data_IF_058330818135
#
_entry.id   IF_058330818135
#
_cell.length_a   1.000
_cell.length_b   1.000
_cell.length_c   1.000
_cell.angle_alpha   90.00
_cell.angle_beta   90.00
_cell.angle_gamma   90.00
#
_symmetry.space_group_name_H-M   'P 1'
#
loop_
_entity.id
_entity.type
_entity.pdbx_description
1 polymer ?
#
# COMPACT_ATOMS: atom_id res chain seq x y z
N UNK A 1 -3.29 9.89 -28.29
CA UNK A 1 -1.97 9.70 -27.68
C UNK A 1 -2.38 9.12 -26.18
N UNK A 2 -1.54 8.18 -25.12
CA UNK A 2 -2.04 7.49 -24.09
C UNK A 2 -1.34 8.63 -23.40
N UNK A 3 -1.98 9.05 -22.17
CA UNK A 3 -1.43 10.15 -21.23
C UNK A 3 -2.05 9.91 -20.09
N UNK A 4 -1.47 9.39 -18.83
CA UNK A 4 -1.94 8.80 -18.13
C UNK A 4 -1.61 9.65 -16.62
N UNK A 5 -0.86 10.83 -16.68
CA UNK A 5 -0.32 12.18 -15.78
C UNK A 5 -2.06 12.71 -15.67
N UNK A 6 -2.19 13.50 -14.35
CA UNK A 6 -3.37 13.90 -14.12
C UNK A 6 -2.52 15.14 -12.92
N UNK A 7 -3.68 15.77 -13.21
CA UNK A 7 -3.66 17.75 -12.58
C UNK A 7 -3.26 17.52 -11.08
N UNK A 8 -4.08 16.78 -10.37
CA UNK A 8 -3.82 17.16 -8.66
C UNK A 8 -3.98 15.48 -7.91
N UNK A 9 -4.02 15.61 -6.90
CA UNK A 9 -4.31 14.29 -5.86
C UNK A 9 -5.49 14.17 -5.64
N UNK A 10 -6.78 15.41 -6.14
CA UNK A 10 -7.89 15.03 -5.63
C UNK A 10 -8.69 14.39 -7.16
N UNK A 11 -7.92 14.52 -8.14
CA UNK A 11 -8.45 14.14 -9.67
C UNK A 11 -8.14 12.82 -9.60
N UNK A 12 -6.79 12.52 -8.82
CA UNK A 12 -6.44 11.14 -8.98
C UNK A 12 -7.34 10.30 -8.45
N UNK A 13 -8.08 10.99 -7.22
CA UNK A 13 -8.75 9.80 -6.59
C UNK A 13 -10.69 9.89 -6.56
N UNK A 14 -10.50 10.72 -8.05
CA UNK A 14 -12.24 11.43 -8.06
C UNK A 14 -12.96 10.69 -7.81
N UNK A 15 -13.23 8.99 -8.34
CA UNK A 15 -14.04 7.75 -8.61
C UNK A 15 -13.94 6.96 -7.55
N UNK A 16 -13.01 7.33 -6.29
CA UNK A 16 -12.84 6.11 -5.34
C UNK A 16 -14.16 6.86 -4.18
N UNK A 17 -15.13 5.89 -4.19
CA UNK A 17 -15.90 5.62 -3.13
C UNK A 17 -16.44 4.87 -2.20
N UNK A 18 -17.05 4.55 -0.98
CA UNK A 18 -17.32 4.12 -0.23
C UNK A 18 -17.10 2.58 -0.36
N UNK A 19 -16.61 1.99 0.45
CA UNK A 19 -16.86 0.51 0.71
C UNK A 19 -15.43 0.02 -0.12
N UNK A 20 -14.84 1.01 -0.91
CA UNK A 20 -13.97 0.67 -1.84
C UNK A 20 -12.29 -0.12 -1.00
N UNK A 21 -12.05 -0.72 -1.62
CA UNK A 21 -10.78 -1.76 -1.04
C UNK A 21 -9.69 -1.32 -1.62
N UNK A 22 -8.36 -0.19 -0.77
CA UNK A 22 -7.23 -0.01 -1.04
C UNK A 22 -6.35 -0.78 -0.90
N UNK A 23 -5.51 -0.92 -1.62
CA UNK A 23 -4.06 -1.84 -1.47
C UNK A 23 -3.06 -0.32 -1.80
N UNK A 24 -2.45 -0.15 -0.12
CA UNK A 24 -1.48 1.02 0.32
C UNK A 24 -0.46 0.19 0.10
N UNK A 25 0.47 1.03 -0.84
CA UNK A 25 1.98 0.94 -1.02
C UNK A 25 2.92 1.31 0.22
N UNK A 26 3.79 0.64 -0.01
CA UNK A 26 4.98 0.51 1.19
C UNK A 26 5.22 -0.19 2.48
N UNK A 27 6.21 -0.37 3.05
CA UNK A 27 6.65 -1.62 4.03
C UNK A 27 6.31 -1.08 5.60
N UNK A 28 6.86 0.24 6.05
CA UNK A 28 6.87 1.05 7.44
C UNK A 28 7.79 2.42 7.51
N UNK A 29 8.14 2.73 6.26
CA UNK A 29 9.11 3.75 5.70
C UNK A 29 8.08 5.09 5.46
N UNK A 30 8.59 5.94 5.62
CA UNK A 30 7.55 7.66 4.86
C UNK A 30 7.71 7.52 3.77
N UNK A 31 9.00 7.06 3.50
CA UNK A 31 9.74 7.56 2.04
C UNK A 31 8.87 6.39 0.94
N UNK A 32 8.31 5.34 1.36
CA UNK A 32 7.65 4.59 0.53
C UNK A 32 6.20 4.40 0.08
N UNK A 33 5.51 5.29 1.61
CA UNK A 33 4.30 5.86 1.49
C UNK A 33 3.52 6.54 0.40
N UNK A 34 2.57 6.33 -0.58
CA UNK A 34 2.01 7.07 -1.20
C UNK A 34 0.85 8.24 -0.33
N UNK A 35 1.88 8.87 0.34
CA UNK A 35 1.60 9.58 1.88
C UNK A 35 0.31 10.85 1.18
N UNK A 36 0.41 11.52 -0.04
CA UNK A 36 -0.87 12.78 -0.52
C UNK A 36 -1.68 11.88 -1.60
N UNK A 37 -1.10 10.29 -1.57
CA UNK A 37 -2.53 9.53 -2.38
C UNK A 37 -3.77 9.51 -1.15
N UNK A 38 -3.16 9.41 -0.19
CA UNK A 38 -3.80 8.85 1.41
C UNK A 38 -4.26 10.21 2.05
N UNK A 39 -3.66 11.22 1.93
CA UNK A 39 -4.28 12.65 2.04
C UNK A 39 -5.75 13.08 1.47
N UNK A 40 -5.51 12.64 0.13
CA UNK A 40 -6.45 12.89 -0.69
C UNK A 40 -7.99 12.14 -0.55
N UNK A 41 -7.50 11.03 -0.31
CA UNK A 41 -8.70 9.54 0.23
C UNK A 41 -9.25 9.98 1.68
N UNK A 42 -8.43 11.00 2.38
CA UNK A 42 -9.09 11.45 3.91
C UNK A 42 -9.44 12.39 3.50
N UNK A 43 -9.87 13.08 2.32
CA UNK A 43 -10.22 14.73 1.80
C UNK A 43 -11.69 14.32 1.64
N UNK A 44 -12.11 13.12 1.03
CA UNK A 44 -13.08 12.64 0.18
C UNK A 44 -14.27 12.30 1.43
N UNK A 45 -13.56 11.77 2.08
CA UNK A 45 -14.58 11.61 3.45
C UNK A 45 -15.48 10.33 3.56
N UNK A 46 -14.97 9.39 1.96
CA UNK A 46 -15.40 8.51 2.37
C UNK A 46 -15.76 7.44 3.31
N UNK A 47 -16.81 6.41 3.30
CA UNK A 47 -16.57 5.52 4.45
C UNK A 47 -16.73 3.96 4.51
N UNK A 48 -16.19 3.24 5.10
CA UNK A 48 -16.52 1.62 4.93
C UNK A 48 -14.90 1.33 4.41
N UNK A 49 -14.23 2.18 4.06
CA UNK A 49 -13.11 1.15 3.35
C UNK A 49 -12.43 0.50 3.80
N UNK A 50 -12.13 -0.93 2.96
CA UNK A 50 -11.17 -2.19 3.32
C UNK A 50 -9.57 -1.28 3.53
N UNK A 51 -8.76 -1.79 4.07
CA UNK A 51 -7.51 -1.03 3.97
C UNK A 51 -6.76 -2.74 3.23
N UNK A 52 -5.51 -2.60 2.97
CA UNK A 52 -4.64 -3.41 2.85
C UNK A 52 -3.40 -3.44 2.56
N UNK A 53 -2.51 -4.00 3.72
CA UNK A 53 -0.86 -3.61 3.28
C UNK A 53 -0.38 -4.19 4.45
N UNK A 54 1.23 -4.00 4.24
CA UNK A 54 1.96 -4.48 5.84
C UNK A 54 2.13 -3.97 6.83
N UNK A 55 1.77 -2.69 7.06
CA UNK A 55 0.84 -2.07 8.68
C UNK A 55 -0.55 -1.34 8.30
N UNK A 56 -0.82 -0.66 8.86
CA UNK A 56 -1.65 0.44 8.99
C UNK A 56 -0.98 1.59 9.38
N UNK A 57 0.38 1.82 9.55
CA UNK A 57 1.05 2.76 10.44
C UNK A 57 1.22 2.85 11.52
N UNK A 58 1.48 4.08 12.21
CA UNK A 58 1.93 4.13 13.03
C UNK A 58 1.06 5.33 13.96
N UNK A 59 0.31 6.14 13.16
CA UNK A 59 0.02 7.52 13.43
C UNK A 59 0.92 8.27 13.30
N UNK A 60 0.22 9.81 12.51
CA UNK A 60 1.19 10.75 12.66
C UNK A 60 2.31 11.33 13.70
N UNK A 61 1.11 11.75 14.61
CA UNK A 61 1.88 12.02 16.07
C UNK A 61 2.40 11.08 16.87
N UNK A 62 2.46 9.87 16.81
CA UNK A 62 3.20 8.71 16.74
C UNK A 62 4.97 8.58 16.40
N UNK A 63 4.45 8.59 14.77
CA UNK A 63 5.43 8.78 13.96
C UNK A 63 6.69 10.00 14.38
N UNK A 64 5.83 11.36 14.49
CA UNK A 64 7.03 12.72 14.54
C UNK A 64 7.83 12.16 16.09
N UNK A 65 7.30 11.63 16.97
CA UNK A 65 7.79 11.75 18.55
C UNK A 65 8.74 10.25 18.48
N UNK A 66 8.49 9.10 18.00
CA UNK A 66 8.89 8.20 17.62
C UNK A 66 10.91 7.88 17.04
N UNK A 67 10.53 8.49 15.66
CA UNK A 67 11.04 8.55 14.58
C UNK A 67 11.72 10.44 14.76
N UNK A 68 11.91 10.96 15.90
CA UNK A 68 12.83 12.17 15.65
C UNK A 68 14.04 12.20 15.90
N UNK A 69 14.01 11.14 16.78
CA UNK A 69 15.82 10.80 16.81
C UNK A 69 16.87 10.00 15.66
N UNK A 70 15.68 9.20 14.93
CA UNK A 70 16.61 8.78 13.76
C UNK A 70 15.93 9.62 12.46
N UNK A 71 14.81 9.84 12.34
CA UNK A 71 14.33 10.74 11.02
C UNK A 71 13.79 11.80 11.32
N UNK A 72 13.70 13.09 10.92
CA UNK A 72 12.80 14.29 10.25
C UNK A 72 11.60 13.81 9.86
N UNK A 73 10.62 13.19 10.33
CA UNK A 73 8.86 12.81 9.54
C UNK A 73 8.76 14.23 9.48
N UNK A 74 8.43 14.37 7.91
CA UNK A 74 7.95 15.58 7.33
C UNK A 74 6.35 15.82 7.88
N UNK A 75 6.29 16.84 7.93
CA UNK A 75 5.18 17.28 8.76
C UNK A 75 3.93 16.95 7.72
N UNK A 76 4.14 17.06 6.49
CA UNK A 76 3.10 16.48 5.82
C UNK A 76 2.89 15.22 5.33
N UNK A 77 3.47 14.31 6.23
CA UNK A 77 3.46 12.66 6.10
C UNK A 77 2.15 12.23 6.44
N UNK A 78 1.21 11.55 5.79
CA UNK A 78 0.11 11.07 6.07
C UNK A 78 0.27 9.63 5.79
N UNK A 79 0.16 8.76 7.03
CA UNK A 79 0.64 6.68 6.86
C UNK A 79 -1.19 6.99 6.93
N UNK A 80 -1.31 5.57 6.70
CA UNK A 80 -2.68 4.75 5.96
C UNK A 80 -3.60 5.10 7.55
N UNK A 81 -3.07 5.14 8.58
CA UNK A 81 -3.78 5.41 10.16
C UNK A 81 -4.19 6.51 9.73
N UNK A 82 -4.11 7.41 9.05
CA UNK A 82 -4.66 8.57 8.97
C UNK A 82 -6.59 8.82 8.23
N UNK A 83 -6.13 7.86 7.58
CA UNK A 83 -7.84 7.20 7.54
C UNK A 83 -8.86 7.00 8.60
N UNK A 84 -7.79 6.11 9.63
CA UNK A 84 -8.33 5.42 10.73
C UNK A 84 -8.61 6.48 11.88
N UNK A 85 -7.91 7.17 11.86
CA UNK A 85 -7.99 8.54 12.64
C UNK A 85 -9.15 9.35 12.05
N UNK A 86 -9.68 9.32 10.67
CA UNK A 86 -11.00 10.12 10.34
C UNK A 86 -11.86 9.01 10.16
N UNK A 87 -11.97 7.76 11.05
CA UNK A 87 -13.18 7.10 11.20
C UNK A 87 -13.69 6.71 9.74
N UNK A 88 -12.85 6.44 8.73
CA UNK A 88 -12.73 5.84 6.99
C UNK A 88 -13.03 5.15 7.18
N UNK A 89 -12.09 3.91 7.79
CA UNK A 89 -12.01 2.72 7.81
C UNK A 89 -12.78 1.57 8.51
N UNK A 90 -13.21 0.37 8.21
CA UNK A 90 -13.70 -0.37 8.39
C UNK A 90 -13.34 -1.49 8.63
N UNK A 91 -12.02 -2.10 7.60
CA UNK A 91 -11.47 -3.40 7.90
C UNK A 91 -10.12 -3.37 7.38
N UNK A 92 -9.24 -3.73 8.26
CA UNK A 92 -7.68 -3.80 7.93
C UNK A 92 -7.37 -5.38 7.32
N UNK A 93 -6.79 -5.46 5.99
CA UNK A 93 -5.94 -7.19 6.15
C UNK A 93 -4.44 -6.75 5.71
N UNK A 94 -4.23 -7.15 7.27
CA UNK A 94 -2.66 -6.96 7.31
C UNK A 94 -1.55 -7.58 7.85
N UNK A 95 -0.25 -7.69 7.50
CA UNK A 95 0.80 -8.68 8.17
C UNK A 95 1.20 -7.99 9.51
N UNK A 96 1.28 -6.69 9.95
CA UNK A 96 1.26 -5.88 10.66
C UNK A 96 0.82 -5.21 11.51
N UNK A 97 0.05 -5.55 12.12
CA UNK A 97 -1.27 -4.48 13.17
C UNK A 97 -0.38 -3.94 13.78
N UNK A 98 0.35 -4.19 14.39
CA UNK A 98 0.68 -4.03 16.14
C UNK A 98 1.60 -2.66 15.70
N UNK A 99 1.71 -1.95 16.72
CA UNK A 99 3.12 -1.07 16.89
C UNK A 99 4.13 -1.43 17.71
N UNK A 100 5.44 -1.22 17.44
CA UNK A 100 6.41 -1.95 18.33
C UNK A 100 6.86 -0.37 19.49
N UNK A 101 6.38 -1.03 21.19
CA UNK A 101 6.39 -0.62 22.15
C UNK A 101 5.26 -0.38 22.66
N UNK A 102 5.46 0.31 23.89
CA UNK A 102 4.33 0.21 25.07
C UNK A 102 2.78 0.97 24.69
N UNK A 103 2.85 1.78 23.68
CA UNK A 103 1.58 2.34 23.02
C UNK A 103 0.90 2.13 21.58
N UNK A 104 -0.15 2.19 21.61
CA UNK A 104 -1.03 1.37 20.62
C UNK A 104 -0.97 2.75 19.55
N UNK A 105 -1.19 1.77 18.73
CA UNK A 105 -1.35 2.95 16.99
C UNK A 105 -2.52 3.05 16.84
N UNK A 106 -2.94 4.06 16.14
CA UNK A 106 -4.23 3.96 15.86
C UNK A 106 -5.55 2.67 15.50
N UNK A 107 -4.83 1.81 14.74
CA UNK A 107 -5.63 0.79 14.16
C UNK A 107 -5.79 -0.05 15.65
N UNK A 108 -4.63 -0.65 16.67
CA UNK A 108 -5.29 -0.96 18.08
C UNK A 108 -5.64 -0.75 18.49
N UNK A 109 -5.81 0.57 18.62
CA UNK A 109 -7.00 1.64 19.61
C UNK A 109 -8.44 1.44 19.05
N UNK A 110 -8.29 1.56 17.71
CA UNK A 110 -9.94 1.27 17.18
C UNK A 110 -10.24 -0.19 16.85
N UNK A 111 -9.64 -1.16 16.87
CA UNK A 111 -10.13 -2.90 16.84
C UNK A 111 -9.99 -2.87 18.15
N UNK A 112 -9.31 -2.80 19.38
CA UNK A 112 -9.77 -2.91 20.81
C UNK A 112 -11.65 -2.35 21.24
N UNK A 113 -11.89 -1.23 20.43
CA UNK A 113 -12.88 -0.41 20.65
C UNK A 113 -13.85 -1.29 19.72
N UNK A 114 -13.82 -2.41 18.88
CA UNK A 114 -15.07 -2.54 18.21
C UNK A 114 -14.97 -2.03 16.93
N UNK A 115 -14.32 -1.34 16.94
CA UNK A 115 -14.55 -0.26 15.37
C UNK A 115 -14.15 -0.59 13.89
N UNK A 116 -13.16 -1.37 14.20
CA UNK A 116 -12.47 -1.77 13.36
C UNK A 116 -12.67 -3.72 12.88
N UNK A 117 -12.55 -4.40 11.81
CA UNK A 117 -12.07 -5.48 11.56
C UNK A 117 -10.68 -5.69 11.17
N UNK A 118 -10.35 -6.78 11.89
CA UNK A 118 -8.89 -7.65 11.43
C UNK A 118 -8.99 -8.90 10.36
N UNK A 119 -8.30 -8.46 9.41
CA UNK A 119 -7.83 -10.15 8.88
C UNK A 119 -6.41 -10.06 8.98
N UNK A 120 -5.52 -10.93 10.14
CA UNK A 120 -4.27 -10.99 10.29
C UNK A 120 -4.15 -12.17 9.08
N UNK A 121 -2.88 -11.60 8.33
CA UNK A 121 -2.11 -12.28 7.32
C UNK A 121 -1.02 -13.05 7.62
N UNK A 122 0.00 -13.76 7.49
CA UNK A 122 1.65 -14.10 6.88
C UNK A 122 1.77 -12.96 6.09
N UNK A 123 2.88 -12.14 6.27
CA UNK A 123 3.14 -10.82 5.25
C UNK A 123 3.97 -11.50 3.56
N UNK A 124 4.54 -12.87 3.85
CA UNK A 124 4.47 -13.43 2.44
C UNK A 124 3.51 -14.05 2.13
N UNK A 125 2.81 -14.54 2.50
CA UNK A 125 1.16 -14.70 1.65
C UNK A 125 0.22 -13.92 1.36
N UNK A 126 0.48 -12.39 2.00
CA UNK A 126 0.02 -11.40 2.03
C UNK A 126 0.67 -10.94 0.33
N UNK A 127 2.03 -10.90 0.08
CA UNK A 127 2.94 -10.24 -0.93
C UNK A 127 2.55 -11.48 -2.17
N UNK A 128 2.06 -12.98 -1.76
CA UNK A 128 1.94 -13.81 -3.25
C UNK A 128 0.24 -13.44 -3.23
N UNK A 129 -0.39 -12.91 -2.51
CA UNK A 129 -1.85 -13.14 -2.59
C UNK A 129 -2.30 -11.98 -3.63
N UNK A 130 -1.49 -10.83 -3.29
CA UNK A 130 -1.37 -9.37 -3.99
C UNK A 130 -0.62 -9.73 -5.77
N UNK A 131 0.39 -10.56 -5.48
CA UNK A 131 1.33 -11.15 -6.80
C UNK A 131 0.06 -12.18 -7.77
N UNK A 132 -0.29 -12.42 -7.06
CA UNK A 132 -1.32 -13.57 -7.30
C UNK A 132 -2.41 -12.94 -8.03
N UNK A 133 -3.19 -12.11 -7.68
CA UNK A 133 -3.90 -10.86 -8.19
C UNK A 133 -3.51 -10.85 -9.32
N UNK A 134 -2.67 -10.07 -9.39
CA UNK A 134 -1.84 -9.08 -10.56
C UNK A 134 -1.64 -10.16 -12.22
N UNK A 135 -1.52 -11.59 -11.20
CA UNK A 135 -0.92 -11.90 -13.00
C UNK A 135 -2.58 -12.82 -13.37
N UNK A 136 -3.86 -12.85 -12.40
CA UNK A 136 -5.04 -13.18 -12.77
C UNK A 136 -5.11 -14.60 -12.45
N UNK A 137 -4.39 -14.92 -11.40
CA UNK A 137 -4.47 -16.33 -11.06
C UNK A 137 -5.63 -16.32 -9.87
N UNK A 138 -6.26 -17.36 -9.58
CA UNK A 138 -7.31 -17.26 -8.47
C UNK A 138 -7.05 -17.55 -7.69
N UNK A 139 -5.81 -18.03 -7.04
CA UNK A 139 -5.24 -18.90 -5.86
C UNK A 139 -4.06 -19.68 -5.48
N UNK A 140 -3.70 -19.76 -4.46
CA UNK A 140 -2.47 -20.77 -4.59
C UNK A 140 -2.58 -21.80 -2.89
N UNK A 141 -2.12 -23.01 -3.15
CA UNK A 141 -1.61 -23.56 -2.13
C UNK A 141 -0.17 -23.29 -1.34
N UNK A 142 -0.40 -23.30 0.20
CA UNK A 142 0.58 -22.73 0.84
C UNK A 142 0.83 -23.50 2.04
N UNK A 143 2.11 -23.95 2.57
CA UNK A 143 1.83 -24.60 3.72
C UNK A 143 2.21 -23.66 4.95
N UNK A 144 2.25 -22.22 4.70
CA UNK A 144 2.30 -21.57 5.37
C UNK A 144 0.89 -21.31 6.26
N UNK A 145 0.91 -21.32 7.57
CA UNK A 145 -0.25 -21.18 8.60
C UNK A 145 -1.45 -22.47 8.59
N UNK A 146 -0.73 -23.56 8.29
CA UNK A 146 -1.13 -24.78 8.26
C UNK A 146 -1.27 -25.22 9.84
N UNK A 147 -2.41 -25.57 10.60
CA UNK A 147 -2.53 -25.62 11.39
C UNK A 147 -2.21 -24.60 12.91
N UNK A 148 -2.53 -23.27 11.97
CA UNK A 148 -2.94 -22.24 12.96
C UNK A 148 -3.82 -21.46 12.97
N UNK A 149 -4.40 -20.34 13.67
CA UNK A 149 -5.58 -20.12 13.32
C UNK A 149 -5.46 -19.39 12.11
N UNK A 150 -4.84 -19.06 11.67
CA UNK A 150 -4.90 -17.99 9.57
C UNK A 150 -5.25 -19.18 8.78
N UNK A 151 -5.32 -20.36 9.31
CA UNK A 151 -5.79 -21.24 8.31
C UNK A 151 -7.27 -21.54 8.02
N UNK A 152 -8.01 -21.57 10.17
CA UNK A 152 -9.17 -21.35 9.94
C UNK A 152 -10.45 -20.69 8.76
N UNK A 153 -11.18 -22.27 8.24
CA UNK A 153 -12.12 -22.01 7.65
C UNK A 153 -11.59 -21.95 6.35
N UNK A 154 -10.32 -22.24 6.02
CA UNK A 154 -9.30 -22.52 4.30
C UNK A 154 -9.52 -23.70 4.05
N UNK A 155 -9.14 -23.65 2.97
CA UNK A 155 -9.68 -25.68 2.04
C UNK A 155 -8.20 -25.81 2.53
N UNK A 156 -7.72 -26.79 2.84
CA UNK A 156 -6.73 -27.83 2.93
C UNK A 156 -6.72 -28.47 2.10
N UNK A 157 -4.92 -28.82 1.63
CA UNK A 157 -5.00 -30.17 0.78
C UNK A 157 -3.88 -30.72 1.03
N UNK A 158 -3.68 -31.91 0.65
CA UNK A 158 -2.47 -32.43 0.78
C UNK A 158 -1.53 -32.77 -0.49
N UNK A 159 -0.88 -32.57 -0.82
CA UNK A 159 0.48 -33.28 -1.77
C UNK A 159 1.73 -33.54 -1.22
N UNK A 160 1.95 -34.88 -1.38
CA UNK A 160 3.38 -35.68 -1.04
C UNK A 160 3.70 -35.17 0.57
N UNK A 161 2.22 -36.06 0.91
CA UNK A 161 2.47 -36.14 2.55
C UNK A 161 2.46 -34.78 3.24
N UNK A 162 2.48 -33.62 2.47
CA UNK A 162 2.67 -32.89 3.35
C UNK A 162 1.32 -31.67 3.15
N UNK A 163 0.44 -31.09 4.19
CA UNK A 163 -0.68 -30.16 3.96
C UNK A 163 -0.20 -28.98 3.60
N UNK A 164 -0.93 -28.25 3.07
CA UNK A 164 -1.06 -26.98 2.38
C UNK A 164 -2.43 -26.35 2.29
N UNK A 165 -2.77 -24.97 2.55
CA UNK A 165 -3.83 -24.06 3.10
C UNK A 165 -4.12 -23.26 1.65
N UNK A 166 -5.30 -23.13 0.72
CA UNK A 166 -5.45 -22.53 -0.31
C UNK A 166 -5.95 -21.17 0.10
N UNK A 167 -4.72 -20.03 -0.37
CA UNK A 167 -5.26 -18.59 -0.32
C UNK A 167 -5.80 -17.90 -1.53
N UNK A 168 -6.42 -17.46 -1.22
CA UNK A 168 -7.18 -16.78 -2.69
C UNK A 168 -6.32 -15.46 -3.06
N UNK A 169 -6.07 -15.24 -4.51
CA UNK A 169 -6.30 -13.67 -4.98
C UNK A 169 -6.53 -12.60 -4.24
N UNK A 170 -6.17 -11.78 -3.97
CA UNK A 170 -6.22 -10.67 -3.03
C UNK A 170 -6.36 -9.38 -4.05
N UNK A 171 -7.57 -8.99 -4.55
CA UNK A 171 -7.51 -7.90 -5.50
C UNK A 171 -8.34 -6.44 -4.38
N UNK A 172 -7.76 -5.18 -5.29
CA UNK A 172 -8.21 -4.51 -4.43
C UNK A 172 -9.63 -3.49 -5.89
N UNK A 173 -10.09 -2.25 -5.55
CA UNK A 173 -10.71 -1.49 -6.05
C UNK A 173 -9.40 -0.49 -6.81
N UNK A 174 -8.46 -0.29 -5.90
CA UNK A 174 -7.05 1.00 -6.04
C UNK A 174 -5.94 0.45 -5.45
N UNK A 175 -5.31 0.33 -6.14
CA UNK A 175 -3.75 0.82 -5.51
C UNK A 175 -3.27 1.99 -5.55
N UNK A 176 -2.69 2.44 -4.43
CA UNK A 176 -2.57 3.27 -3.86
C UNK A 176 -0.76 3.30 -4.11
N UNK A 177 0.29 3.39 -4.89
CA UNK A 177 1.87 3.05 -5.16
C UNK A 177 2.75 4.63 -4.98
N UNK A 178 4.04 4.46 -4.15
CA UNK A 178 4.99 5.75 -4.81
C UNK A 178 5.74 5.11 -5.25
N UNK A 179 6.04 5.60 -6.28
CA UNK A 179 7.44 5.34 -7.26
C UNK A 179 8.45 6.37 -6.99
N UNK A 180 9.96 6.44 -7.55
CA UNK A 180 10.39 7.60 -7.82
C UNK A 180 10.07 8.35 -9.05
N UNK A 181 10.80 7.69 -10.74
CA UNK A 181 10.05 8.71 -11.60
C UNK A 181 9.05 7.71 -12.53
N UNK A 182 8.32 8.34 -13.23
CA UNK A 182 7.15 8.10 -14.41
C UNK A 182 7.74 8.94 -15.73
N UNK A 183 7.26 7.65 -16.59
CA UNK A 183 6.85 8.25 -17.81
C UNK A 183 5.59 8.77 -17.64
N UNK A 184 4.95 9.54 -18.77
CA UNK A 184 3.37 9.75 -19.46
C UNK A 184 2.84 8.62 -19.86
N UNK A 185 3.12 6.95 -20.14
CA UNK A 185 2.66 5.57 -20.04
C UNK A 185 2.08 5.54 -18.89
N UNK A 186 3.07 5.74 -17.30
CA UNK A 186 2.75 5.30 -16.54
C UNK A 186 3.86 3.92 -15.72
N UNK A 187 5.35 3.73 -17.04
CA UNK A 187 6.38 3.01 -16.38
C UNK A 187 7.00 3.41 -15.44
N UNK A 188 7.40 2.77 -14.57
CA UNK A 188 7.46 2.83 -12.90
C UNK A 188 9.03 3.06 -12.51
N UNK A 189 9.88 3.46 -12.15
CA UNK A 189 11.27 3.48 -11.69
C UNK A 189 11.17 3.97 -10.08
N UNK A 190 11.63 2.65 -9.25
CA UNK A 190 11.81 2.76 -8.17
C UNK A 190 13.00 3.28 -7.42
N UNK A 191 13.57 3.75 -6.33
CA UNK A 191 14.41 4.25 -5.61
C UNK A 191 14.64 3.62 -4.42
N UNK A 192 15.73 3.26 -4.10
CA UNK A 192 16.06 2.38 -2.70
C UNK A 192 14.59 1.54 -2.01
N UNK A 193 14.14 1.75 -0.63
CA UNK A 193 13.23 1.33 -0.46
C UNK A 193 11.71 1.27 -0.55
N UNK A 194 11.80 2.20 -1.46
CA UNK A 194 10.05 2.53 -2.23
C UNK A 194 9.53 1.29 -3.08
N UNK A 195 10.29 0.46 -3.85
CA UNK A 195 9.68 -0.63 -4.45
C UNK A 195 9.17 -1.66 -3.68
N UNK A 196 9.15 -2.05 -2.56
CA UNK A 196 8.17 -2.95 -1.09
C UNK A 196 7.65 -3.12 -1.99
N UNK A 197 6.42 -3.30 -1.44
CA UNK A 197 4.96 -3.31 -1.71
C UNK A 197 4.23 -2.94 -2.61
N UNK A 198 5.05 -1.04 -3.14
CA UNK A 198 4.69 -0.80 -3.92
C UNK A 198 4.72 -1.36 -5.27
N UNK A 199 5.57 -1.84 -5.83
CA UNK A 199 5.52 -2.55 -7.03
C UNK A 199 4.97 -3.73 -7.39
N UNK A 200 4.68 -4.55 -6.20
CA UNK A 200 3.55 -5.70 -6.07
C UNK A 200 2.48 -5.75 -6.06
N UNK A 201 2.04 -4.44 -5.65
CA UNK A 201 0.17 -3.70 -5.47
C UNK A 201 0.45 -3.35 -6.92
N UNK A 202 0.73 -2.58 -7.97
CA UNK A 202 0.82 -2.42 -9.43
C UNK A 202 0.16 -3.21 -10.15
N UNK A 203 -1.14 -3.00 -10.67
CA UNK A 203 -1.92 -4.15 -11.37
C UNK A 203 -3.01 -4.94 -10.59
N UNK A 204 -2.77 -4.84 -9.42
CA UNK A 204 -3.23 -6.19 -8.61
C UNK A 204 -5.13 -5.23 -8.06
N UNK A 205 -5.22 -4.12 -8.75
CA UNK A 205 -6.59 -3.61 -8.70
C UNK A 205 -6.96 -2.86 -9.90
N UNK A 206 -7.94 -2.73 -9.77
CA UNK A 206 -9.03 -2.23 -10.86
C UNK A 206 -8.82 -1.08 -11.34
N UNK A 207 -7.91 -0.11 -10.54
CA UNK A 207 -7.37 1.10 -10.83
C UNK A 207 -6.11 0.97 -9.70
N UNK A 208 -5.12 1.59 -10.59
CA UNK A 208 -3.51 1.70 -9.77
C UNK A 208 -3.03 3.21 -10.20
N UNK A 209 -2.99 4.30 -9.06
CA UNK A 209 -2.33 5.34 -9.06
C UNK A 209 -0.91 5.61 -8.34
N UNK A 210 -0.36 5.86 -9.08
CA UNK A 210 1.09 6.23 -8.93
C UNK A 210 1.53 7.77 -8.22
N UNK A 211 2.07 7.86 -7.33
CA UNK A 211 2.36 8.77 -6.62
C UNK A 211 3.98 9.59 -7.17
N UNK A 212 4.17 10.16 -8.17
CA UNK A 212 6.01 10.04 -8.38
C UNK A 212 6.42 11.17 -7.73
N UNK A 213 7.79 11.14 -7.75
CA UNK A 213 8.80 12.07 -7.45
C UNK A 213 9.18 12.98 -9.15
N UNK A 214 9.21 12.83 -10.03
CA UNK A 214 9.13 13.42 -11.36
C UNK A 214 8.53 12.33 -12.25
N UNK A 215 8.13 13.31 -13.29
CA UNK A 215 7.62 12.70 -14.40
C UNK A 215 8.62 13.06 -15.51
N UNK A 216 9.33 12.31 -16.33
CA UNK A 216 10.02 12.41 -17.21
C UNK A 216 9.31 11.96 -18.83
N UNK A 217 10.28 12.77 -19.86
CA UNK A 217 9.58 12.23 -21.70
C UNK A 217 9.71 10.74 -21.69
N UNK A 218 8.95 10.69 -22.45
CA UNK A 218 8.64 9.10 -22.80
C UNK A 218 10.48 8.83 -23.78
N UNK A 219 10.33 7.89 -23.50
CA UNK A 219 12.11 7.57 -23.76
C UNK A 219 13.50 7.82 -22.96
N UNK A 220 13.05 8.71 -22.17
CA UNK A 220 14.11 8.96 -21.07
C UNK A 220 14.53 8.02 -20.09
N UNK A 221 13.13 7.17 -19.59
CA UNK A 221 13.54 6.07 -18.34
C UNK A 221 14.47 5.03 -19.58
N UNK A 222 15.77 4.48 -18.95
CA UNK A 222 16.56 3.72 -19.12
C UNK A 222 14.97 2.12 -18.86
N UNK A 223 14.87 1.33 -20.27
CA UNK A 223 14.37 0.55 -19.89
C UNK A 223 14.37 -0.93 -19.14
N UNK A 224 16.02 -1.21 -18.84
CA UNK A 224 16.43 -1.99 -17.75
C UNK A 224 15.97 -1.64 -16.51
N UNK A 225 15.67 -0.18 -16.05
CA UNK A 225 15.34 0.09 -14.74
C UNK A 225 13.97 0.29 -14.67
N UNK A 226 13.13 -0.02 -15.69
CA UNK A 226 11.38 -0.30 -15.62
C UNK A 226 10.96 -1.28 -14.73
N UNK A 227 10.73 -1.24 -13.49
CA UNK A 227 10.14 -2.39 -12.89
C UNK A 227 8.73 -2.53 -12.43
N UNK A 228 7.83 -1.59 -12.83
CA UNK A 228 6.66 -1.71 -13.15
C UNK A 228 6.57 -1.07 -14.57
N UNK A 229 6.18 -2.02 -15.50
CA UNK A 229 5.10 -1.72 -16.69
C UNK A 229 4.32 -0.93 -16.63
N UNK A 230 4.36 0.16 -17.54
CA UNK A 230 2.79 1.08 -17.72
C UNK A 230 1.28 0.97 -17.55
N UNK A 231 1.25 -0.76 -18.17
CA UNK A 231 0.32 -1.20 -18.61
C UNK A 231 -0.29 -1.74 -16.78
N UNK A 232 0.41 -1.49 -15.90
CA UNK A 232 -0.30 -1.83 -14.78
C UNK A 232 -0.73 -0.85 -13.88
N UNK A 233 -0.61 0.77 -14.64
CA UNK A 233 -1.03 1.66 -13.99
C UNK A 233 -1.67 2.89 -14.51
N UNK A 234 -3.23 3.05 -14.15
CA UNK A 234 -4.04 3.89 -14.73
C UNK A 234 -3.65 5.61 -14.45
N UNK A 235 -2.79 5.56 -13.13
CA UNK A 235 -2.85 7.48 -13.27
C UNK A 235 -1.27 7.80 -12.91
N UNK A 236 -1.29 8.82 -13.10
CA UNK A 236 0.25 9.31 -12.52
C UNK A 236 -0.13 10.59 -11.92
N UNK A 237 0.43 10.82 -10.63
CA UNK A 237 0.78 12.38 -10.05
C UNK A 237 2.06 12.78 -9.53
N UNK A 238 2.32 13.83 -9.62
CA UNK A 238 3.48 14.58 -9.20
C UNK A 238 3.18 14.93 -7.67
N UNK A 239 4.25 14.53 -6.71
CA UNK A 239 4.47 15.03 -5.71
C UNK A 239 5.11 16.51 -5.39
N UNK A 240 4.58 17.08 -4.54
CA UNK A 240 4.81 18.70 -4.33
C UNK A 240 6.86 18.30 -4.24
N UNK A 241 7.05 19.37 -4.60
CA UNK A 241 8.96 19.10 -4.16
C UNK A 241 8.95 19.62 -3.18
N UNK A 242 9.36 18.15 -1.96
CA UNK A 242 10.00 18.54 -0.78
C UNK A 242 11.23 18.70 -0.45
N UNK A 243 11.84 19.91 0.43
CA UNK A 243 12.79 20.06 0.60
C UNK A 243 13.91 18.20 0.91
N UNK A 244 14.77 18.14 0.05
CA UNK A 244 14.63 16.68 0.82
C UNK A 244 15.59 16.58 2.16
N UNK A 245 14.70 16.01 2.78
CA UNK A 245 14.78 15.49 4.24
C UNK A 245 15.73 14.47 4.43
N UNK A 246 15.98 13.98 3.36
CA UNK A 246 16.43 12.82 2.85
C UNK A 246 18.19 12.43 2.75
N UNK A 247 18.63 13.98 2.52
CA UNK A 247 20.13 13.95 2.43
C UNK A 247 20.83 13.14 3.79
N UNK A 248 21.25 11.73 4.12
CA UNK A 248 22.05 11.21 4.80
C UNK A 248 23.20 12.47 4.50
N UNK A 249 24.10 12.93 5.34
CA UNK A 249 25.22 13.56 4.97
C UNK A 249 25.98 11.65 4.77
N UNK A 250 26.65 11.90 3.42
CA UNK A 250 27.32 10.56 2.98
C UNK A 250 28.61 10.45 3.52
#
# INVERSE_FOLDING_TARGET
MIDKRVSSFDEAVRDLGDGATLLIGGFAGFAECPSYLVAAVARKEVKGLTIVGNSAGLGQEHMKKRMARLFKCPDDYYPPSFLIERGQVRKGILAFPAAMGSSRSPFEEAYAKGQIELELIGQGSLAERIRTARAGIAGFYTPVGVGTFVAAGKEVREFDGRKYVLERALKGDFSLIRAHRADRYGNLVYRGTTRTFNATMAGASAITIAEVDEIVEAGELVPEHIVTPGVYVQRVVVRPSEPRAWNLPG
#
